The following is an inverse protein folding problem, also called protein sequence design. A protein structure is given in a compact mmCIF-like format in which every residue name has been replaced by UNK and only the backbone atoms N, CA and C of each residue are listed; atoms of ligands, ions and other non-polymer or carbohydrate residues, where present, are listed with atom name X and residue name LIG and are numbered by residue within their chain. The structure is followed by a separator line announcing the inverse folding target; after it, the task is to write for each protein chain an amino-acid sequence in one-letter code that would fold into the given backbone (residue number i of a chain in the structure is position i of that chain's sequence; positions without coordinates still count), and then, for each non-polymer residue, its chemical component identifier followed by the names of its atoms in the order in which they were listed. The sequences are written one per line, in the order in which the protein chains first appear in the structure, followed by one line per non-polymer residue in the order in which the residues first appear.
data_IF_982850296338
#
_entry.id   IF_982850296338
#
_cell.length_a   1.000
_cell.length_b   1.000
_cell.length_c   1.000
_cell.angle_alpha   90.00
_cell.angle_beta   90.00
_cell.angle_gamma   90.00
#
_symmetry.space_group_name_H-M   'P 1'
#
loop_
_entity.id
_entity.type
_entity.pdbx_description
1 polymer ?
#
# COMPACT_ATOMS: atom_id res chain seq x y z
N UNK A 1 17.67 3.37 -51.00
CA UNK A 1 16.74 3.94 -49.89
C UNK A 1 16.90 2.79 -48.82
N UNK A 2 17.15 3.58 -47.54
CA UNK A 2 17.56 2.83 -46.57
C UNK A 2 15.88 2.69 -45.77
N UNK A 3 15.68 1.28 -45.03
CA UNK A 3 14.83 1.28 -44.42
C UNK A 3 14.52 2.08 -43.04
N UNK A 4 13.62 2.64 -42.34
CA UNK A 4 14.07 3.35 -41.05
C UNK A 4 13.65 2.18 -40.26
N UNK A 5 14.20 1.88 -39.60
CA UNK A 5 13.64 0.70 -38.56
C UNK A 5 13.04 1.55 -37.46
N UNK A 6 11.65 1.92 -37.32
CA UNK A 6 11.11 2.48 -36.23
C UNK A 6 11.56 1.75 -34.87
N UNK A 7 12.04 2.21 -33.51
CA UNK A 7 12.30 1.47 -32.66
C UNK A 7 11.23 0.30 -32.13
N UNK A 8 11.28 -0.83 -32.25
CA UNK A 8 10.80 -1.68 -31.80
C UNK A 8 10.46 -1.87 -30.72
N UNK A 9 9.62 -1.10 -29.92
CA UNK A 9 8.87 -1.22 -28.27
C UNK A 9 9.75 -2.69 -27.85
N UNK A 10 10.88 -3.46 -27.06
CA UNK A 10 11.47 -4.53 -26.62
C UNK A 10 9.99 -4.96 -25.97
N UNK A 11 9.26 -6.19 -26.46
CA UNK A 11 8.22 -6.29 -25.71
C UNK A 11 8.68 -7.71 -25.20
N UNK A 12 8.87 -7.26 -23.88
CA UNK A 12 9.34 -8.32 -22.91
C UNK A 12 8.66 -9.50 -23.18
N UNK A 13 8.52 -10.78 -23.35
CA UNK A 13 7.59 -11.91 -23.12
C UNK A 13 7.19 -12.23 -21.43
N UNK A 14 5.73 -11.84 -21.16
CA UNK A 14 5.58 -11.79 -19.56
C UNK A 14 5.66 -13.41 -19.37
N UNK A 15 6.42 -14.00 -18.92
CA UNK A 15 6.03 -15.55 -18.64
C UNK A 15 4.79 -15.70 -18.37
N UNK A 16 4.16 -16.83 -18.87
CA UNK A 16 2.55 -17.13 -18.73
C UNK A 16 2.46 -17.07 -17.52
N UNK A 17 2.82 -17.33 -16.25
CA UNK A 17 2.72 -17.81 -14.91
C UNK A 17 1.74 -16.73 -14.19
N UNK A 18 0.78 -16.21 -15.04
CA UNK A 18 -0.45 -15.44 -14.28
C UNK A 18 -1.32 -16.50 -13.10
N UNK A 19 -0.80 -16.37 -11.91
CA UNK A 19 -1.03 -17.02 -10.62
C UNK A 19 -2.39 -16.60 -10.44
N UNK A 20 -3.33 -16.46 -10.31
CA UNK A 20 -4.80 -15.86 -10.14
C UNK A 20 -4.65 -15.93 -8.28
N UNK A 21 -4.89 -14.76 -7.42
CA UNK A 21 -4.72 -14.37 -6.56
C UNK A 21 -6.31 -14.92 -6.25
N UNK A 22 -6.56 -15.58 -5.33
CA UNK A 22 -8.27 -15.90 -4.39
C UNK A 22 -8.37 -15.04 -3.61
N UNK A 23 -9.42 -14.52 -3.06
CA UNK A 23 -9.62 -13.47 -1.93
C UNK A 23 -8.74 -13.98 -1.13
N UNK A 24 -9.18 -15.63 -0.12
CA UNK A 24 -8.11 -15.67 0.89
C UNK A 24 -6.45 -15.41 1.10
N UNK A 25 -6.29 -15.62 -0.37
CA UNK A 25 -5.02 -15.18 -1.04
C UNK A 25 -4.70 -13.60 -0.53
N UNK A 26 -5.35 -12.88 -1.02
CA UNK A 26 -5.34 -11.10 -1.21
C UNK A 26 -5.39 -10.77 0.40
N UNK A 27 -6.41 -12.03 1.19
CA UNK A 27 -6.56 -11.22 2.98
C UNK A 27 -5.19 -11.99 3.06
N UNK A 28 -4.71 -13.12 3.26
CA UNK A 28 -3.28 -13.84 3.87
C UNK A 28 -2.09 -12.66 3.68
N UNK A 29 -1.99 -12.18 2.47
CA UNK A 29 -1.14 -11.73 2.15
C UNK A 29 -1.08 -10.48 2.32
N UNK A 30 -2.10 -9.81 2.73
CA UNK A 30 -2.57 -8.29 3.52
C UNK A 30 -2.13 -8.11 5.06
N UNK A 31 -2.25 -9.51 5.82
CA UNK A 31 -2.33 -9.64 6.81
C UNK A 31 -0.57 -9.75 7.52
N UNK A 32 -0.22 -10.79 6.38
CA UNK A 32 1.33 -10.66 6.35
C UNK A 32 2.38 -9.71 5.94
N UNK A 33 1.72 -8.56 5.33
CA UNK A 33 2.47 -7.39 4.61
C UNK A 33 2.24 -6.23 6.05
N UNK A 34 1.01 -6.19 6.58
CA UNK A 34 0.81 -5.26 7.58
C UNK A 34 1.72 -5.37 9.31
N UNK A 35 1.89 -7.23 9.16
CA UNK A 35 2.43 -7.18 10.13
C UNK A 35 1.41 -7.13 11.48
N UNK A 36 0.45 -7.19 11.59
CA UNK A 36 -0.76 -7.62 12.22
C UNK A 36 -0.15 -7.67 13.80
N UNK A 37 0.26 -8.92 14.15
CA UNK A 37 1.04 -9.12 15.34
C UNK A 37 2.13 -8.07 15.81
N UNK A 38 2.99 -7.75 15.14
CA UNK A 38 3.73 -7.30 15.91
C UNK A 38 3.35 -5.68 16.36
N UNK A 39 2.58 -4.95 15.68
CA UNK A 39 1.64 -3.39 15.37
C UNK A 39 0.89 -3.70 16.80
N UNK A 40 0.30 -4.63 17.06
CA UNK A 40 -0.69 -5.33 18.16
C UNK A 40 -0.03 -5.37 19.53
N UNK A 41 0.61 -6.30 19.33
CA UNK A 41 1.50 -6.34 20.11
C UNK A 41 2.52 -5.83 20.66
N UNK A 42 3.13 -5.18 20.18
CA UNK A 42 4.02 -3.64 20.36
C UNK A 42 3.44 -2.33 20.84
N UNK A 43 2.19 -1.90 19.88
CA UNK A 43 1.28 -0.45 19.89
C UNK A 43 0.89 -0.59 21.79
N UNK A 44 -0.14 -2.26 22.09
CA UNK A 44 -0.94 -3.08 23.40
C UNK A 44 0.52 -2.31 24.50
N UNK A 45 1.41 -3.18 24.02
CA UNK A 45 2.58 -2.85 24.90
C UNK A 45 3.43 -1.64 25.27
N UNK A 46 3.92 -1.03 24.07
CA UNK A 46 4.59 0.59 24.33
C UNK A 46 3.36 1.38 24.91
N UNK A 47 1.69 1.69 24.12
CA UNK A 47 0.94 2.53 24.96
C UNK A 47 0.55 2.14 26.33
N UNK A 48 0.42 1.39 26.48
CA UNK A 48 0.17 1.02 28.12
C UNK A 48 1.45 1.15 28.96
N UNK A 49 2.72 0.96 28.50
CA UNK A 49 4.12 1.44 29.28
C UNK A 49 4.27 2.78 29.12
N UNK A 50 3.83 3.96 28.21
CA UNK A 50 3.76 5.44 28.44
C UNK A 50 2.64 6.29 29.38
N UNK A 51 1.85 5.50 30.14
CA UNK A 51 1.40 5.56 31.25
C UNK A 51 0.50 6.92 30.79
N UNK A 52 -0.40 7.19 29.35
CA UNK A 52 -1.17 7.69 29.11
C UNK A 52 -2.30 7.62 30.19
N UNK A 53 -2.30 8.76 30.87
CA UNK A 53 -3.57 9.12 31.86
C UNK A 53 -5.23 8.83 30.76
N UNK A 54 -6.17 8.09 31.47
CA UNK A 54 -7.50 8.59 30.16
C UNK A 54 -7.13 7.45 28.89
N UNK A 55 -6.40 7.32 28.38
CA UNK A 55 -6.34 6.24 27.05
C UNK A 55 -6.81 5.68 27.09
N UNK A 56 -8.35 5.15 25.95
CA UNK A 56 -9.26 4.01 25.71
C UNK A 56 -8.56 3.79 24.51
N UNK A 57 -7.92 2.50 24.23
CA UNK A 57 -6.86 1.68 22.46
C UNK A 57 -8.50 1.06 22.33
N UNK A 58 -9.73 1.06 23.02
CA UNK A 58 -10.86 -0.17 22.24
C UNK A 58 -11.49 1.32 21.19
N UNK A 59 -11.32 2.48 22.10
CA UNK A 59 -12.22 3.83 21.63
C UNK A 59 -11.23 4.22 20.32
N UNK A 60 -10.01 4.33 20.60
CA UNK A 60 -8.74 4.63 19.59
C UNK A 60 -8.63 3.96 18.72
N UNK A 61 -8.72 2.50 18.41
CA UNK A 61 -8.89 1.56 17.56
C UNK A 61 -10.61 1.65 16.57
N UNK A 62 -11.51 1.43 17.21
CA UNK A 62 -12.80 2.12 16.54
C UNK A 62 -12.29 3.57 15.45
N UNK A 63 -12.17 4.50 16.28
CA UNK A 63 -11.63 5.67 15.43
C UNK A 63 -10.41 5.84 14.32
N UNK A 64 -9.92 4.70 14.46
CA UNK A 64 -8.30 4.97 13.64
C UNK A 64 -9.15 3.83 12.20
N UNK A 65 -10.23 2.82 12.51
CA UNK A 65 -10.86 1.86 11.57
C UNK A 65 -11.69 2.74 10.77
N UNK A 66 -12.67 3.59 11.35
CA UNK A 66 -13.63 4.24 10.80
C UNK A 66 -12.78 5.60 10.02
N UNK A 67 -11.77 5.98 10.34
CA UNK A 67 -11.07 6.43 9.33
C UNK A 67 -10.13 6.32 8.45
N UNK A 68 -9.47 4.84 8.10
CA UNK A 68 -9.18 3.98 6.92
C UNK A 68 -10.24 3.59 5.74
N UNK A 69 -11.60 3.57 6.08
CA UNK A 69 -12.29 3.60 5.23
C UNK A 69 -12.78 4.15 3.94
N UNK A 70 -12.36 5.88 4.11
CA UNK A 70 -12.20 6.33 2.62
C UNK A 70 -11.15 5.83 1.75
N UNK A 71 -9.62 5.35 2.55
CA UNK A 71 -8.62 4.88 2.27
C UNK A 71 -9.26 3.35 1.30
N UNK A 72 -10.10 2.56 2.50
CA UNK A 72 -10.65 1.07 1.95
C UNK A 72 -11.29 1.34 0.13
N UNK A 73 -11.73 2.07 0.32
CA UNK A 73 -12.94 2.50 -1.28
C UNK A 73 -11.75 2.74 -1.92
N UNK A 74 -10.96 3.99 -1.66
CA UNK A 74 -9.88 4.64 -2.59
C UNK A 74 -8.86 3.34 -3.59
N UNK A 75 -8.55 2.44 -2.64
CA UNK A 75 -7.44 0.83 -3.05
C UNK A 75 -8.64 0.46 -3.43
N UNK A 76 -9.52 0.61 -3.63
CA UNK A 76 -10.94 -0.91 -4.00
C UNK A 76 -11.12 -0.54 -5.30
N UNK A 77 -11.31 1.14 -5.83
CA UNK A 77 -11.35 1.21 -6.96
C UNK A 77 -10.28 1.57 -7.73
N UNK A 78 -8.55 1.58 -7.74
CA UNK A 78 -7.98 1.98 -7.95
C UNK A 78 -7.57 0.56 -8.41
N UNK A 79 -7.35 -0.37 -7.78
CA UNK A 79 -7.45 -1.99 -7.61
C UNK A 79 -7.84 -2.35 -8.93
N UNK A 80 -9.10 -2.21 -8.99
CA UNK A 80 -10.02 -2.76 -10.43
C UNK A 80 -9.75 -2.01 -11.05
N UNK A 81 -9.52 -0.49 -11.47
CA UNK A 81 -9.25 0.30 -12.98
C UNK A 81 -7.93 0.28 -13.19
N UNK A 82 -6.93 0.07 -12.67
CA UNK A 82 -5.21 -0.47 -13.05
C UNK A 82 -5.00 -1.99 -12.51
N UNK A 83 -5.59 -2.91 -12.95
CA UNK A 83 -5.30 -4.03 -12.54
C UNK A 83 -3.45 -4.43 -12.68
N UNK A 84 -2.86 -3.71 -12.20
CA UNK A 84 -1.52 -3.67 -12.36
C UNK A 84 -0.25 -3.82 -11.65
N UNK A 85 0.72 -4.64 -11.41
CA UNK A 85 1.51 -4.96 -10.41
C UNK A 85 2.34 -3.39 -10.35
N UNK A 86 2.47 -2.86 -9.00
CA UNK A 86 3.15 -2.08 -8.19
C UNK A 86 2.62 -0.78 -7.69
N UNK A 87 1.36 -0.98 -7.16
CA UNK A 87 0.34 -0.10 -6.53
C UNK A 87 0.03 0.94 -6.23
N UNK A 88 0.41 2.02 -5.42
CA UNK A 88 0.44 3.06 -5.06
C UNK A 88 1.20 3.87 -6.40
N UNK A 89 2.90 3.71 -6.54
CA UNK A 89 3.31 4.05 -7.35
C UNK A 89 3.08 3.85 -8.59
N UNK A 90 2.03 2.97 -9.06
CA UNK A 90 1.53 2.89 -10.43
C UNK A 90 0.18 3.50 -10.49
N UNK A 91 -0.47 3.98 -9.63
CA UNK A 91 -1.77 4.32 -9.82
C UNK A 91 -1.35 5.80 -9.41
N UNK A 92 -0.77 6.63 -9.00
CA UNK A 92 -0.25 7.73 -8.98
C UNK A 92 0.64 8.84 -10.44
N UNK A 93 1.49 7.67 -10.41
CA UNK A 93 1.79 7.83 -11.92
C UNK A 93 1.60 7.97 -13.07
N UNK A 94 0.14 7.18 -13.01
CA UNK A 94 -0.24 7.22 -14.04
C UNK A 94 -1.45 7.99 -14.13
N UNK A 95 -1.73 8.83 -12.89
CA UNK A 95 -2.84 9.87 -12.56
C UNK A 95 -2.20 11.20 -13.19
N UNK A 96 -0.78 11.53 -12.52
CA UNK A 96 0.10 12.72 -12.58
C UNK A 96 1.22 12.93 -13.57
N UNK A 97 1.73 11.40 -13.78
CA UNK A 97 3.04 11.22 -15.15
C UNK A 97 3.83 11.42 -13.96
N UNK A 98 5.06 10.71 -14.33
CA UNK A 98 6.28 10.56 -13.25
C UNK A 98 7.00 11.29 -12.75
N UNK A 99 7.09 13.02 -13.43
CA UNK A 99 7.70 13.67 -12.58
C UNK A 99 6.99 14.07 -11.20
N UNK A 100 5.94 14.28 -11.13
CA UNK A 100 5.04 14.25 -9.95
C UNK A 100 4.79 13.01 -9.24
N UNK A 101 4.30 11.87 -10.21
CA UNK A 101 3.79 10.83 -9.40
C UNK A 101 4.75 10.12 -8.84
N UNK A 102 6.31 9.81 -8.81
CA UNK A 102 7.51 9.13 -8.60
C UNK A 102 7.72 9.85 -7.32
N UNK A 103 8.01 11.14 -7.34
CA UNK A 103 8.37 11.66 -5.88
C UNK A 103 6.78 11.31 -4.92
N UNK A 104 6.06 11.57 -4.95
CA UNK A 104 4.83 11.81 -4.38
C UNK A 104 4.26 10.50 -3.50
N UNK A 105 4.95 9.36 -4.55
CA UNK A 105 4.71 8.14 -3.84
C UNK A 105 5.38 7.46 -3.12
N UNK A 106 7.06 7.76 -3.26
CA UNK A 106 7.94 7.69 -2.55
C UNK A 106 7.44 8.47 -1.14
N UNK A 107 7.27 9.67 -0.86
CA UNK A 107 6.73 10.92 0.00
C UNK A 107 5.90 9.53 0.75
N UNK A 108 4.53 9.14 0.35
CA UNK A 108 4.01 8.11 0.88
C UNK A 108 4.40 7.41 1.55
N UNK A 109 5.24 6.29 0.92
CA UNK A 109 5.74 5.12 1.25
C UNK A 109 6.67 5.90 2.33
N UNK A 110 7.18 6.37 2.36
CA UNK A 110 8.23 7.10 3.62
C UNK A 110 7.66 7.64 4.62
N UNK A 111 6.63 8.41 4.89
CA UNK A 111 5.49 8.83 5.52
C UNK A 111 4.55 7.27 6.61
N UNK A 112 4.35 6.71 5.80
CA UNK A 112 3.58 5.24 6.31
C UNK A 112 4.59 4.75 7.11
N UNK A 113 6.11 4.70 6.53
CA UNK A 113 6.90 3.72 7.19
C UNK A 113 7.54 4.54 8.53
N UNK A 114 7.59 6.06 8.97
CA UNK A 114 8.20 6.57 9.75
C UNK A 114 6.75 6.34 10.61
N UNK A 115 5.68 6.59 10.38
CA UNK A 115 4.06 6.24 11.19
C UNK A 115 4.31 5.16 11.99
N UNK A 116 4.69 3.94 11.05
CA UNK A 116 4.80 2.60 11.72
C UNK A 116 5.80 2.93 12.77
N UNK A 117 7.18 3.17 12.44
CA UNK A 117 8.43 2.76 13.42
C UNK A 117 8.15 3.73 14.65
N UNK A 118 7.11 4.84 14.13
CA UNK A 118 6.68 6.11 16.10
C UNK A 118 5.88 4.82 16.79
N UNK A 119 5.57 3.82 15.88
CA UNK A 119 4.54 2.94 17.18
C UNK A 119 4.80 1.87 17.35
N UNK A 120 6.00 1.35 16.74
CA UNK A 120 7.08 0.09 17.28
C UNK A 120 8.04 0.27 18.21
#
# INVERSE_FOLDING_TARGET
MGQDKKPTVFLREATGLVKRASFLDAISINISNMSVGAALGVIGYTMTAVNVIGLNLVLASVLAFLLSIPQIVVYTMMVRRVPRTGGDYVWVTRTLGGIFGAPLSLMGYTLETMAYMALI
#
